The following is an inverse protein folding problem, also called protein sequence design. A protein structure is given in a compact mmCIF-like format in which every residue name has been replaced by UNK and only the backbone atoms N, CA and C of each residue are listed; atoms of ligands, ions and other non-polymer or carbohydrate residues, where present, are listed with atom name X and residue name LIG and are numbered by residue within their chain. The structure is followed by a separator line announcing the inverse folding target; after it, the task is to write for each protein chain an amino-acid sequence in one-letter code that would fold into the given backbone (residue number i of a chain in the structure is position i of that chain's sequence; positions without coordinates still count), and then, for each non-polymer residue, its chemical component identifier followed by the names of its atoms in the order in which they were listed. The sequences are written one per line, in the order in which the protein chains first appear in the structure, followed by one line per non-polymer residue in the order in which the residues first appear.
data_IF_593075322254
#
_entry.id   IF_593075322254
#
_cell.length_a   1.000
_cell.length_b   1.000
_cell.length_c   1.000
_cell.angle_alpha   90.00
_cell.angle_beta   90.00
_cell.angle_gamma   90.00
#
_symmetry.space_group_name_H-M   'P 1'
#
loop_
_entity.id
_entity.type
_entity.pdbx_description
1 polymer ?
#
# COMPACT_ATOMS: atom_id res chain seq x y z
N UNK A 1 -45.28 -21.81 33.98
CA UNK A 1 -43.99 -21.54 34.41
C UNK A 1 -42.35 -21.56 34.48
N UNK A 2 -42.42 -23.19 34.09
CA UNK A 2 -40.88 -23.73 33.90
C UNK A 2 -40.61 -23.22 32.64
N UNK A 3 -41.21 -23.12 31.23
CA UNK A 3 -40.71 -22.71 30.53
C UNK A 3 -40.00 -21.92 29.97
N UNK A 4 -40.91 -20.70 30.06
CA UNK A 4 -40.86 -19.19 30.37
C UNK A 4 -39.59 -18.53 30.59
N UNK A 5 -38.57 -19.28 31.82
CA UNK A 5 -37.51 -18.74 32.28
C UNK A 5 -36.12 -19.86 31.20
N UNK A 6 -36.52 -21.00 30.69
CA UNK A 6 -35.33 -21.19 29.94
C UNK A 6 -35.43 -20.64 28.64
N UNK A 7 -36.85 -20.13 27.99
CA UNK A 7 -36.76 -18.94 26.92
C UNK A 7 -36.18 -17.41 27.10
N UNK A 8 -36.29 -17.45 28.25
CA UNK A 8 -35.61 -16.13 28.28
C UNK A 8 -34.05 -16.21 28.36
N UNK A 9 -33.84 -17.25 28.97
CA UNK A 9 -32.12 -17.60 29.16
C UNK A 9 -31.45 -17.57 28.11
N UNK A 10 -32.61 -18.71 26.70
CA UNK A 10 -31.58 -18.76 25.55
C UNK A 10 -31.76 -17.40 24.74
N UNK A 11 -32.83 -16.65 25.12
CA UNK A 11 -32.61 -14.65 24.56
C UNK A 11 -31.30 -14.64 24.69
N UNK A 12 -30.85 -14.39 26.43
CA UNK A 12 -29.78 -13.82 27.01
C UNK A 12 -28.83 -14.08 26.62
N UNK A 13 -28.45 -15.43 26.41
CA UNK A 13 -27.38 -16.26 25.63
C UNK A 13 -27.24 -16.28 24.11
N UNK A 14 -28.09 -15.98 23.58
CA UNK A 14 -28.45 -15.57 21.79
C UNK A 14 -27.93 -13.69 21.83
N UNK A 15 -27.72 -13.26 23.05
CA UNK A 15 -27.59 -12.23 22.38
C UNK A 15 -26.48 -11.45 23.06
N UNK A 16 -25.85 -12.56 24.44
CA UNK A 16 -24.30 -12.83 24.36
C UNK A 16 -24.04 -13.14 23.13
N UNK A 17 -23.56 -13.92 22.26
CA UNK A 17 -23.51 -14.72 21.31
C UNK A 17 -23.19 -13.78 20.05
N UNK A 18 -24.18 -12.91 20.03
CA UNK A 18 -24.36 -11.72 19.02
C UNK A 18 -22.92 -10.69 19.25
N UNK A 19 -23.12 -10.36 20.42
CA UNK A 19 -22.58 -9.75 21.00
C UNK A 19 -20.88 -9.96 21.16
N UNK A 20 -20.47 -10.99 21.20
CA UNK A 20 -19.26 -11.77 20.87
C UNK A 20 -18.56 -12.21 19.40
N UNK A 21 -19.44 -12.73 18.44
CA UNK A 21 -19.75 -12.17 17.20
C UNK A 21 -18.98 -10.78 16.62
N UNK A 22 -19.80 -10.06 17.03
CA UNK A 22 -19.59 -8.69 16.47
C UNK A 22 -17.72 -7.87 17.17
N UNK A 23 -18.04 -8.72 18.35
CA UNK A 23 -16.54 -8.50 18.84
C UNK A 23 -15.43 -8.98 17.93
N UNK A 24 -15.36 -9.86 17.64
CA UNK A 24 -14.79 -11.09 17.03
C UNK A 24 -14.56 -10.05 15.62
N UNK A 25 -15.52 -10.07 15.35
CA UNK A 25 -15.16 -9.32 13.93
C UNK A 25 -14.32 -7.76 13.75
N UNK A 26 -15.02 -7.17 14.66
CA UNK A 26 -13.91 -5.91 14.47
C UNK A 26 -12.54 -6.44 14.84
N UNK A 27 -12.42 -7.00 16.04
CA UNK A 27 -11.50 -7.50 16.31
C UNK A 27 -10.32 -8.00 15.41
N UNK A 28 -10.77 -8.98 14.81
CA UNK A 28 -10.23 -9.59 12.85
C UNK A 28 -10.05 -8.32 12.06
N UNK A 29 -10.68 -7.27 11.98
CA UNK A 29 -10.54 -6.20 10.56
C UNK A 29 -9.14 -5.05 11.81
N UNK A 30 -9.47 -5.29 12.99
CA UNK A 30 -7.96 -4.26 13.53
C UNK A 30 -7.10 -5.48 13.08
N UNK A 31 -6.55 -6.47 13.58
CA UNK A 31 -5.45 -7.28 13.17
C UNK A 31 -5.25 -7.16 11.95
N UNK A 32 -5.99 -7.74 10.98
CA UNK A 32 -5.79 -7.23 9.03
C UNK A 32 -5.19 -6.03 9.32
N UNK A 33 -5.74 -4.63 9.90
CA UNK A 33 -5.11 -3.45 9.57
C UNK A 33 -3.79 -3.61 9.88
N UNK A 34 -3.19 -3.80 11.38
CA UNK A 34 -2.28 -4.26 11.80
C UNK A 34 -1.22 -5.07 10.82
N UNK A 35 -1.49 -5.45 10.24
CA UNK A 35 -0.79 -6.48 9.58
C UNK A 35 -0.53 -5.94 8.08
N UNK A 36 -1.35 -5.39 7.51
CA UNK A 36 -0.62 -4.62 6.64
C UNK A 36 0.11 -2.97 6.72
N UNK A 37 -0.37 -2.86 8.02
CA UNK A 37 1.00 -2.26 8.56
C UNK A 37 1.97 -2.37 8.50
N UNK A 38 2.66 -3.44 9.45
CA UNK A 38 3.51 -3.98 9.25
C UNK A 38 4.06 -4.76 8.13
N UNK A 39 3.16 -5.13 7.39
CA UNK A 39 4.07 -5.63 6.00
C UNK A 39 4.58 -4.08 5.17
N UNK A 40 3.47 -3.35 5.20
CA UNK A 40 4.87 -1.52 4.50
C UNK A 40 5.63 -1.27 5.10
N UNK A 41 5.93 -1.56 6.55
CA UNK A 41 7.01 -1.01 7.41
C UNK A 41 8.57 -2.51 7.03
N UNK A 42 7.92 -3.50 6.80
CA UNK A 42 8.68 -4.43 7.12
C UNK A 42 9.50 -4.04 5.18
N UNK A 43 8.71 -4.12 4.24
CA UNK A 43 9.08 -3.76 2.95
C UNK A 43 9.95 -2.37 3.25
N UNK A 44 9.35 -1.63 3.58
CA UNK A 44 10.65 0.10 3.70
C UNK A 44 11.78 -0.11 4.43
N UNK A 45 11.73 -1.54 5.40
CA UNK A 45 13.74 -1.62 5.71
C UNK A 45 13.67 -2.45 4.78
N UNK A 46 13.32 -3.32 4.24
CA UNK A 46 14.09 -4.45 3.00
C UNK A 46 14.98 -3.30 1.88
N UNK A 47 13.63 -2.26 1.26
CA UNK A 47 13.93 -0.99 0.93
C UNK A 47 15.65 -0.47 0.90
N UNK A 48 15.32 -0.31 2.42
CA UNK A 48 16.54 0.70 3.02
C UNK A 48 18.09 -0.45 2.59
N UNK A 49 17.67 -1.54 2.87
CA UNK A 49 19.04 -2.49 2.75
C UNK A 49 19.24 -3.05 1.08
N UNK A 50 18.26 -2.60 0.18
CA UNK A 50 18.57 -2.35 -1.20
C UNK A 50 19.72 -1.64 -1.56
N UNK A 51 20.66 -2.09 -2.69
CA UNK A 51 21.78 -1.40 -2.94
C UNK A 51 21.36 0.27 -3.63
N UNK A 52 20.30 0.24 -4.25
CA UNK A 52 19.10 1.52 -4.53
C UNK A 52 19.20 2.39 -4.04
N UNK A 53 19.16 2.52 -2.41
CA UNK A 53 19.00 2.94 -1.55
C UNK A 53 20.07 4.29 -0.82
N UNK A 54 21.42 3.91 -1.73
CA UNK A 54 22.13 4.67 -1.44
C UNK A 54 22.48 4.97 -2.58
N UNK A 55 22.25 5.08 -3.10
CA UNK A 55 22.45 6.03 -4.62
C UNK A 55 21.74 7.45 -4.23
N UNK A 56 22.63 9.04 -4.24
CA UNK A 56 22.25 9.83 -4.15
C UNK A 56 21.23 10.24 -5.26
N UNK A 57 20.59 11.22 -4.83
CA UNK A 57 19.31 11.66 -5.30
C UNK A 57 19.62 11.98 -6.87
N UNK A 58 20.73 13.18 -7.07
CA UNK A 58 21.20 13.16 -8.18
C UNK A 58 21.63 12.77 -9.19
N UNK A 59 22.35 11.10 -8.69
CA UNK A 59 22.08 10.18 -9.34
C UNK A 59 21.21 9.38 -9.87
N UNK A 60 20.48 9.53 -8.59
CA UNK A 60 19.24 8.65 -9.39
C UNK A 60 18.15 9.35 -10.86
N UNK A 61 18.35 11.46 -10.62
CA UNK A 61 17.87 11.82 -11.14
C UNK A 61 18.13 11.89 -12.82
N UNK A 62 19.97 11.38 -12.47
CA UNK A 62 20.76 11.34 -14.08
C UNK A 62 20.31 9.83 -14.84
N UNK A 63 20.27 9.27 -14.02
CA UNK A 63 19.65 7.87 -14.13
C UNK A 63 18.35 7.35 -14.93
N UNK A 64 17.35 8.57 -14.14
CA UNK A 64 15.88 8.48 -14.92
C UNK A 64 16.03 9.32 -16.09
N UNK A 65 16.92 10.24 -16.34
CA UNK A 65 16.30 11.48 -17.41
C UNK A 65 17.49 10.36 -18.65
N UNK A 66 18.79 9.75 -18.16
CA UNK A 66 19.15 8.86 -19.57
C UNK A 66 17.91 7.90 -19.94
N UNK A 67 17.18 6.80 -18.55
CA UNK A 67 16.08 6.33 -19.22
C UNK A 67 15.20 6.79 -20.00
N UNK A 68 14.78 7.97 -19.89
CA UNK A 68 13.52 8.95 -20.32
C UNK A 68 13.96 8.88 -21.99
N UNK A 69 15.32 8.80 -21.87
CA UNK A 69 16.06 9.56 -23.33
C UNK A 69 15.96 8.31 -24.01
N UNK A 70 16.20 7.06 -23.48
CA UNK A 70 16.25 5.66 -24.33
C UNK A 70 14.46 5.35 -24.34
N UNK A 71 13.88 5.89 -24.09
CA UNK A 71 12.22 5.72 -24.25
C UNK A 71 11.81 5.54 -25.77
N UNK A 72 12.15 5.17 -26.28
CA UNK A 72 11.91 5.04 -27.69
C UNK A 72 10.54 3.88 -28.06
N UNK A 73 8.90 4.12 -28.24
CA UNK A 73 8.13 3.69 -28.53
C UNK A 73 7.74 2.29 -27.55
N UNK A 74 8.01 2.88 -26.09
CA UNK A 74 7.89 2.33 -25.33
C UNK A 74 5.86 1.89 -24.73
N UNK A 75 5.80 1.15 -23.94
CA UNK A 75 4.36 1.04 -23.44
C UNK A 75 3.79 2.01 -23.01
N UNK A 76 4.74 2.37 -21.77
CA UNK A 76 4.06 3.18 -20.20
C UNK A 76 5.38 4.02 -20.42
N UNK A 77 4.78 5.27 -19.92
CA UNK A 77 5.77 6.33 -20.01
C UNK A 77 7.16 6.02 -18.99
N UNK A 78 8.09 6.40 -19.02
CA UNK A 78 9.29 5.62 -18.03
C UNK A 78 8.98 6.54 -16.91
N UNK A 79 8.93 7.78 -16.77
CA UNK A 79 8.76 8.90 -15.40
C UNK A 79 7.47 8.32 -14.62
N UNK A 80 6.19 7.46 -15.23
CA UNK A 80 5.46 6.62 -14.35
C UNK A 80 5.78 5.48 -13.89
N UNK A 81 6.65 4.65 -14.35
CA UNK A 81 7.48 3.13 -14.69
C UNK A 81 8.37 3.75 -12.76
N UNK A 82 9.12 4.95 -13.26
CA UNK A 82 10.00 4.91 -12.19
C UNK A 82 9.64 5.39 -10.75
N UNK A 83 8.61 6.49 -10.80
CA UNK A 83 7.93 7.11 -9.99
C UNK A 83 6.84 5.57 -9.42
N UNK A 84 6.48 4.46 -9.62
CA UNK A 84 6.14 3.23 -8.86
C UNK A 84 7.18 2.60 -8.36
N UNK A 85 8.44 2.27 -8.36
CA UNK A 85 9.33 1.76 -7.77
C UNK A 85 9.09 1.66 -6.27
N UNK A 86 9.66 2.99 -5.45
CA UNK A 86 9.25 2.98 -4.03
C UNK A 86 8.66 4.55 -3.93
N UNK A 87 8.74 4.92 -2.53
CA UNK A 87 8.47 6.11 -2.06
C UNK A 87 9.48 7.23 -2.57
N UNK A 88 10.73 7.24 -2.19
CA UNK A 88 11.89 8.17 -2.49
C UNK A 88 11.73 8.14 -4.11
N UNK A 89 11.68 6.99 -4.92
CA UNK A 89 12.18 6.90 -6.24
C UNK A 89 10.48 8.01 -6.84
N UNK A 90 9.42 7.58 -6.04
CA UNK A 90 8.09 8.35 -6.37
C UNK A 90 8.97 10.36 -6.19
N UNK A 91 9.42 10.61 -5.01
CA UNK A 91 9.64 11.77 -5.03
C UNK A 91 10.65 12.33 -5.72
N UNK A 92 11.61 11.95 -5.81
CA UNK A 92 12.65 12.31 -7.20
C UNK A 92 12.26 12.29 -8.63
N UNK A 93 11.23 11.39 -8.94
CA UNK A 93 10.51 10.91 -10.49
C UNK A 93 9.74 12.13 -10.50
N UNK A 94 9.16 12.61 -9.51
CA UNK A 94 7.76 13.65 -9.20
C UNK A 94 8.55 15.28 -9.74
N UNK A 95 9.83 15.18 -8.73
CA UNK A 95 10.13 16.16 -8.65
C UNK A 95 11.13 16.38 -9.87
N UNK A 96 11.21 15.61 -10.64
CA UNK A 96 11.93 15.38 -12.30
C UNK A 96 11.04 15.96 -13.15
N UNK A 97 10.86 17.45 -13.72
CA UNK A 97 9.92 17.74 -14.77
C UNK A 97 10.56 17.12 -15.77
N UNK A 98 11.69 16.82 -16.24
CA UNK A 98 12.59 16.42 -17.86
C UNK A 98 11.66 14.94 -17.81
N UNK A 99 11.57 14.04 -17.22
CA UNK A 99 10.64 13.14 -16.95
C UNK A 99 9.12 13.68 -17.56
N UNK A 100 8.73 14.70 -17.79
CA UNK A 100 7.19 14.25 -17.74
C UNK A 100 7.11 15.80 -19.04
N UNK A 101 7.86 16.19 -19.52
CA UNK A 101 8.13 16.65 -21.14
C UNK A 101 7.06 15.85 -22.49
N UNK A 102 6.84 14.69 -22.02
CA UNK A 102 5.91 13.85 -23.37
C UNK A 102 5.16 13.07 -22.53
N UNK A 103 3.39 13.62 -22.32
CA UNK A 103 3.03 12.50 -21.76
C UNK A 103 1.50 12.54 -22.51
N UNK A 104 1.33 11.00 -23.07
CA UNK A 104 0.79 10.64 -24.05
C UNK A 104 -0.72 10.21 -23.79
N UNK A 105 -2.07 11.24 -23.81
CA UNK A 105 -3.60 10.54 -22.92
C UNK A 105 -4.42 9.89 -23.97
N UNK A 106 -3.83 8.13 -23.67
CA UNK A 106 -5.15 7.38 -24.17
C UNK A 106 -6.61 7.93 -23.96
N UNK A 107 -6.95 8.12 -25.42
CA UNK A 107 -8.69 8.44 -25.25
C UNK A 107 -9.12 7.17 -24.75
#
# INVERSE_FOLDING_TARGET
MRQDWKDRQRLLLSGRLEEIATERRRLVLQLAELDARGKTVQQDLHNLDSPISILPSDILVMIFEAGALLESRAKFHFGSLTSHVSRSWREIALATPRLWTKIECTK
#
